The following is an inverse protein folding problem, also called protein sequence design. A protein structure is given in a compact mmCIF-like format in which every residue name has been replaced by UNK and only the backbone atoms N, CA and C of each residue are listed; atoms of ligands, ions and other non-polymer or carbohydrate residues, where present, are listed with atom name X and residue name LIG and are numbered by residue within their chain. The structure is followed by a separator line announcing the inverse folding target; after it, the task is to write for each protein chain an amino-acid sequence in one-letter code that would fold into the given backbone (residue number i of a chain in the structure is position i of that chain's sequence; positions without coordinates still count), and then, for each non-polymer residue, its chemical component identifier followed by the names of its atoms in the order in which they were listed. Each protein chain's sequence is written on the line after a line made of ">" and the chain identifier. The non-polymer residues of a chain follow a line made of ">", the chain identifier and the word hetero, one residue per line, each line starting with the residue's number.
data_IF_240558277896
#
_entry.id   IF_240558277896
#
_cell.length_a   1.000
_cell.length_b   1.000
_cell.length_c   1.000
_cell.angle_alpha   90.00
_cell.angle_beta   90.00
_cell.angle_gamma   90.00
#
_symmetry.space_group_name_H-M   'P 1'
#
loop_
_entity.id
_entity.type
_entity.pdbx_description
1 polymer ?
#
# COMPACT_ATOMS: atom_id res chain seq x y z
N UNK A 1 -19.04 -8.68 -15.63
CA UNK A 1 -17.91 -8.12 -16.53
C UNK A 1 -18.08 -7.95 -17.40
N UNK A 2 -19.22 -6.96 -18.25
CA UNK A 2 -19.57 -7.01 -20.02
C UNK A 2 -19.12 -5.64 -20.48
N UNK A 3 -18.96 -4.58 -19.48
CA UNK A 3 -18.58 -3.38 -20.07
C UNK A 3 -17.52 -2.81 -20.28
N UNK A 4 -16.36 -3.59 -19.94
CA UNK A 4 -15.06 -3.79 -19.99
C UNK A 4 -15.02 -3.65 -21.28
N UNK A 5 -14.55 -2.58 -22.66
CA UNK A 5 -14.52 -3.09 -23.84
C UNK A 5 -14.05 -1.76 -24.37
N UNK A 6 -13.24 -2.00 -26.00
CA UNK A 6 -13.25 -0.65 -26.59
C UNK A 6 -14.38 -0.28 -27.45
N UNK A 7 -14.53 0.93 -27.39
CA UNK A 7 -15.48 2.32 -27.71
C UNK A 7 -15.44 2.57 -29.08
N UNK A 8 -15.60 2.45 -30.18
CA UNK A 8 -15.64 3.65 -31.14
C UNK A 8 -16.10 4.80 -31.04
N UNK A 9 -15.68 5.61 -31.66
CA UNK A 9 -16.62 7.01 -31.26
C UNK A 9 -16.55 7.79 -32.62
N UNK A 10 -17.17 8.09 -33.26
CA UNK A 10 -17.49 8.80 -34.67
C UNK A 10 -18.25 10.34 -34.38
N UNK A 11 -17.08 11.32 -34.28
CA UNK A 11 -17.56 12.82 -34.74
C UNK A 11 -17.75 13.04 -35.80
N UNK A 12 -19.61 13.46 -36.34
CA UNK A 12 -19.45 14.01 -37.56
C UNK A 12 -19.85 15.55 -37.82
N UNK A 13 -19.13 16.02 -38.73
CA UNK A 13 -19.28 17.71 -38.80
C UNK A 13 -19.37 17.93 -39.80
N UNK A 14 -20.28 17.89 -40.72
CA UNK A 14 -20.47 18.20 -42.39
C UNK A 14 -20.05 17.23 -42.76
N UNK A 15 -19.29 17.30 -44.04
CA UNK A 15 -18.72 16.22 -44.83
C UNK A 15 -17.12 15.35 -44.10
N UNK A 16 -17.28 15.82 -42.70
CA UNK A 16 -15.77 15.33 -42.10
C UNK A 16 -16.31 14.69 -40.86
N UNK A 17 -15.66 13.20 -40.89
CA UNK A 17 -15.83 12.24 -39.77
C UNK A 17 -14.45 12.22 -39.41
N UNK A 18 -14.12 12.71 -37.67
CA UNK A 18 -13.22 11.67 -37.33
C UNK A 18 -13.83 10.30 -36.41
N UNK A 19 -12.81 9.36 -36.13
CA UNK A 19 -12.67 8.17 -35.56
C UNK A 19 -11.74 8.22 -34.53
N UNK A 20 -12.15 8.10 -33.53
CA UNK A 20 -11.42 8.32 -32.18
C UNK A 20 -12.26 6.33 -31.30
N UNK A 21 -10.96 6.03 -30.59
CA UNK A 21 -11.12 4.89 -30.19
C UNK A 21 -10.87 5.01 -28.56
N UNK A 22 -11.66 4.43 -27.93
CA UNK A 22 -11.67 4.81 -26.82
C UNK A 22 -11.83 3.35 -25.62
N UNK A 23 -10.62 3.21 -25.07
CA UNK A 23 -10.84 1.28 -24.14
C UNK A 23 -11.49 1.95 -23.00
N UNK A 24 -12.55 1.34 -22.20
CA UNK A 24 -13.15 1.36 -20.68
C UNK A 24 -12.65 0.24 -20.27
N UNK A 25 -11.46 0.60 -18.60
CA UNK A 25 -11.38 -0.52 -17.84
C UNK A 25 -11.59 -0.28 -16.69
N UNK A 26 -12.52 -1.11 -16.18
CA UNK A 26 -13.28 -1.66 -15.08
C UNK A 26 -12.60 -1.56 -13.85
N UNK A 27 -11.92 -1.27 -12.93
CA UNK A 27 -11.65 -1.36 -11.56
C UNK A 27 -12.56 -1.93 -10.60
N UNK A 28 -12.53 -3.33 -9.56
CA UNK A 28 -13.20 -3.37 -8.79
C UNK A 28 -12.44 -2.22 -7.67
N UNK A 29 -13.27 -2.13 -6.87
CA UNK A 29 -12.53 -1.47 -5.06
C UNK A 29 -11.31 -1.82 -4.68
N UNK A 30 -10.51 -0.90 -4.58
CA UNK A 30 -8.89 -1.72 -3.88
C UNK A 30 -9.40 -2.22 -2.80
N UNK A 31 -8.97 -3.52 -2.54
CA UNK A 31 -9.35 -4.64 -0.97
C UNK A 31 -8.59 -3.57 -0.06
N UNK A 32 -9.28 -4.05 1.01
CA UNK A 32 -8.18 -3.37 2.15
C UNK A 32 -7.19 -4.26 2.42
N UNK A 33 -5.88 -4.26 2.71
CA UNK A 33 -5.39 -4.50 2.99
C UNK A 33 -4.97 -4.99 4.66
N UNK A 34 -4.05 -6.21 5.01
CA UNK A 34 -4.16 -6.36 6.40
C UNK A 34 -2.78 -6.04 6.98
N UNK A 35 -2.57 -5.61 7.52
CA UNK A 35 -0.92 -5.26 7.86
C UNK A 35 -0.53 -5.96 9.31
N UNK A 36 0.41 -6.63 8.97
CA UNK A 36 0.75 -7.69 9.85
C UNK A 36 2.57 -7.17 10.49
N UNK A 37 2.19 -7.40 11.73
CA UNK A 37 4.36 -7.60 12.05
C UNK A 37 5.04 -8.99 12.42
N UNK A 38 5.68 -9.09 11.41
CA UNK A 38 6.43 -10.66 11.37
C UNK A 38 7.56 -10.72 12.53
N UNK A 39 8.14 -9.44 12.67
CA UNK A 39 9.28 -9.61 13.37
C UNK A 39 9.04 -8.08 14.46
N UNK A 40 9.42 -7.97 15.68
CA UNK A 40 9.72 -7.04 16.69
C UNK A 40 10.85 -7.06 17.52
N UNK A 41 11.59 -6.59 17.46
CA UNK A 41 13.17 -6.23 18.31
C UNK A 41 13.35 -4.72 18.85
N UNK A 42 12.31 -4.14 19.59
CA UNK A 42 12.73 -3.13 20.72
C UNK A 42 14.35 -3.43 21.87
N UNK A 43 14.83 -1.66 22.02
CA UNK A 43 15.55 -1.99 23.09
C UNK A 43 15.86 -0.48 23.24
N UNK A 44 16.20 -0.16 24.57
CA UNK A 44 16.62 1.44 24.63
C UNK A 44 16.97 2.19 24.04
N UNK A 45 17.66 2.32 22.79
CA UNK A 45 18.24 3.06 21.71
C UNK A 45 18.32 2.52 20.53
N UNK A 46 17.43 1.21 20.08
CA UNK A 46 17.20 0.66 19.13
C UNK A 46 15.37 0.14 18.78
N UNK A 47 14.89 0.45 17.63
CA UNK A 47 13.62 -0.50 17.16
C UNK A 47 13.48 -1.20 15.95
N UNK A 48 13.50 -2.07 15.82
CA UNK A 48 13.92 -2.88 14.40
C UNK A 48 12.25 -3.32 14.12
N UNK A 49 11.25 -3.48 13.21
CA UNK A 49 10.36 -3.65 13.40
C UNK A 49 10.13 -4.38 11.98
N UNK A 50 9.87 -5.62 11.30
CA UNK A 50 9.55 -6.26 9.86
C UNK A 50 8.39 -6.14 10.30
N UNK A 51 7.31 -5.35 9.24
CA UNK A 51 6.12 -5.79 8.75
C UNK A 51 5.70 -5.97 7.78
N UNK A 52 4.45 -6.95 7.28
CA UNK A 52 3.70 -6.98 6.31
C UNK A 52 2.61 -6.62 5.80
N UNK A 53 2.23 -5.84 4.32
CA UNK A 53 1.08 -5.17 3.80
C UNK A 53 0.79 -6.37 2.45
N UNK A 54 -0.45 -6.99 2.90
CA UNK A 54 -0.96 -8.06 2.32
C UNK A 54 -2.83 -8.25 1.63
N UNK A 55 -2.84 -8.12 1.07
CA UNK A 55 -4.41 -8.58 0.11
C UNK A 55 -4.88 -9.80 0.05
N UNK A 56 -6.19 -10.51 0.17
CA UNK A 56 -6.60 -11.66 0.39
C UNK A 56 -5.92 -12.28 -0.83
N UNK A 57 -6.15 -11.60 -2.06
CA UNK A 57 -5.63 -12.63 -2.81
C UNK A 57 -4.32 -12.26 -3.08
N UNK A 58 -3.36 -12.81 -2.22
CA UNK A 58 -1.81 -13.02 -1.70
C UNK A 58 -0.91 -11.98 -2.86
N UNK A 59 -1.21 -10.53 -2.93
CA UNK A 59 -0.20 -9.84 -3.19
C UNK A 59 -0.26 -9.34 -1.77
N UNK A 60 1.43 -8.83 -1.45
CA UNK A 60 1.66 -8.71 -0.03
C UNK A 60 3.33 -8.10 -0.94
N UNK A 61 3.49 -7.09 0.13
CA UNK A 61 5.21 -6.02 0.67
C UNK A 61 5.51 -6.21 1.70
N UNK A 62 6.73 -6.26 2.09
CA UNK A 62 7.51 -6.41 2.96
C UNK A 62 8.30 -5.40 3.61
N UNK A 63 8.71 -4.99 4.62
CA UNK A 63 9.31 -3.60 5.06
C UNK A 63 10.15 -3.97 6.05
N UNK A 64 11.14 -3.38 6.46
CA UNK A 64 11.85 -3.64 7.30
C UNK A 64 12.00 -1.91 8.47
N UNK A 65 11.25 -1.69 9.06
CA UNK A 65 11.52 -0.63 9.80
C UNK A 65 12.10 0.14 10.96
N UNK A 66 13.16 0.85 11.06
CA UNK A 66 14.12 0.49 12.01
C UNK A 66 14.18 2.28 12.33
N UNK A 67 14.21 2.24 13.53
CA UNK A 67 14.53 3.74 14.51
C UNK A 67 15.95 3.81 14.08
N UNK A 68 16.00 5.06 13.34
CA UNK A 68 17.28 6.17 13.03
C UNK A 68 16.88 7.56 13.57
N UNK A 69 17.53 7.88 14.46
CA UNK A 69 17.83 9.58 15.28
C UNK A 69 16.40 9.70 15.39
N UNK A 70 15.44 9.31 16.34
CA UNK A 70 14.67 9.53 16.67
C UNK A 70 13.36 9.53 15.73
N UNK A 71 13.89 8.68 14.44
CA UNK A 71 12.40 8.85 13.51
C UNK A 71 12.39 7.17 12.89
N UNK A 72 11.20 6.88 13.13
CA UNK A 72 11.23 5.19 11.75
C UNK A 72 11.25 5.48 10.88
N UNK A 73 11.88 4.75 10.25
CA UNK A 73 12.01 4.66 8.32
C UNK A 73 11.97 3.00 8.13
N UNK A 74 10.35 2.75 7.19
CA UNK A 74 10.71 2.10 6.24
C UNK A 74 11.37 1.87 5.50
N UNK A 75 11.81 0.68 4.86
CA UNK A 75 12.60 0.12 3.83
C UNK A 75 11.69 -0.89 3.39
N UNK A 76 11.34 -1.26 2.07
CA UNK A 76 10.74 -2.66 1.43
C UNK A 76 12.08 -3.87 1.65
N UNK A 77 11.78 -4.29 1.67
CA UNK A 77 12.48 -6.22 1.95
C UNK A 77 12.20 -6.93 0.80
N UNK A 78 10.71 -7.15 0.57
CA UNK A 78 10.22 -8.21 -0.09
C UNK A 78 9.31 -7.51 -0.60
N UNK A 79 8.74 -8.47 -1.74
CA UNK A 79 7.37 -8.28 -2.63
C UNK A 79 7.26 -9.52 -3.37
N UNK A 80 5.23 -9.55 -3.47
CA UNK A 80 5.11 -10.60 -4.45
C UNK A 80 3.81 -9.55 -5.14
N UNK A 81 4.34 -9.02 -6.42
CA UNK A 81 3.94 -8.58 -7.38
C UNK A 81 2.47 -9.35 -8.66
N UNK A 82 1.97 -10.37 -8.08
CA UNK A 82 1.45 -11.58 -9.31
C UNK A 82 0.09 -10.43 -10.06
N UNK A 83 0.91 -9.80 -10.70
CA UNK A 83 0.24 -9.52 -12.30
C UNK A 83 -0.75 -8.64 -12.25
N UNK A 84 -1.08 -8.33 -11.11
CA UNK A 84 -2.68 -7.51 -10.30
C UNK A 84 -2.62 -6.14 -10.66
N UNK A 85 -3.36 -5.37 -11.11
CA UNK A 85 -3.28 -3.97 -10.84
C UNK A 85 -3.89 -3.55 -9.75
N UNK A 86 -3.52 -3.53 -8.61
CA UNK A 86 -3.35 -3.37 -7.71
C UNK A 86 -1.77 -3.40 -7.22
N UNK A 87 -1.84 -1.98 -6.20
CA UNK A 87 -0.17 -1.48 -5.94
C UNK A 87 -0.57 -1.71 -4.45
N UNK A 88 0.20 -2.55 -3.48
CA UNK A 88 0.44 -2.13 -2.52
C UNK A 88 2.13 -1.15 -1.44
N UNK A 89 1.78 -0.77 -0.68
CA UNK A 89 2.30 0.75 -0.35
C UNK A 89 2.45 0.75 1.33
N UNK A 90 4.03 0.52 1.53
CA UNK A 90 3.77 0.64 3.40
C UNK A 90 4.44 2.05 3.64
N UNK A 91 3.72 2.98 4.50
CA UNK A 91 4.75 4.12 4.65
C UNK A 91 4.75 4.46 6.05
N UNK A 92 5.92 5.44 6.55
CA UNK A 92 5.68 5.60 8.06
C UNK A 92 5.09 7.17 7.99
N UNK A 93 4.00 7.13 9.14
CA UNK A 93 3.73 8.72 9.69
C UNK A 93 5.14 9.26 10.93
N UNK A 94 5.20 9.87 11.70
CA UNK A 94 5.88 10.10 12.83
C UNK A 94 5.06 9.30 14.16
N UNK A 95 4.08 8.84 13.71
CA UNK A 95 3.17 7.76 15.16
C UNK A 95 2.86 7.01 14.75
N UNK A 96 2.62 6.57 13.24
CA UNK A 96 2.08 5.36 13.11
C UNK A 96 3.28 4.73 11.54
N UNK A 97 2.69 2.95 11.23
CA UNK A 97 2.95 2.54 9.61
C UNK A 97 1.47 2.37 9.40
N UNK A 98 1.80 2.74 7.98
CA UNK A 98 0.38 2.96 7.57
C UNK A 98 0.64 1.70 6.20
N UNK A 99 -0.04 1.10 6.04
CA UNK A 99 -0.43 0.03 4.66
C UNK A 99 -1.38 0.34 3.97
N UNK A 100 -1.00 0.49 2.52
CA UNK A 100 -2.36 1.05 1.21
C UNK A 100 -2.49 -0.41 0.42
N UNK A 101 -3.23 0.23 -0.37
CA UNK A 101 -3.61 -1.25 -1.62
C UNK A 101 -4.33 0.09 -2.39
N UNK A 102 -3.87 0.24 -3.47
CA UNK A 102 -4.41 0.91 -4.17
C UNK A 102 -4.16 0.23 -5.81
N UNK A 103 -4.96 1.10 -7.03
CA UNK A 103 -5.62 1.04 -8.48
C UNK A 103 -6.05 1.75 -8.49
N UNK A 104 -5.96 2.37 -10.30
CA UNK A 104 -6.05 3.34 -10.97
C UNK A 104 -7.15 4.26 -10.43
N UNK A 105 -8.35 3.52 -9.91
CA UNK A 105 -9.87 4.00 -9.48
C UNK A 105 -10.03 4.29 -8.11
N UNK A 106 -9.18 3.87 -6.97
CA UNK A 106 -9.30 3.77 -5.53
C UNK A 106 -8.32 2.92 -4.83
N UNK A 107 -8.30 3.42 -3.52
CA UNK A 107 -6.80 3.31 -2.44
C UNK A 107 -7.62 2.79 -1.21
N UNK A 108 -7.38 1.71 -0.18
CA UNK A 108 -7.77 1.49 0.30
C UNK A 108 -6.91 1.16 1.45
N UNK A 109 -6.94 0.90 2.91
CA UNK A 109 -5.75 1.26 3.84
C UNK A 109 -6.37 0.76 5.11
N UNK A 110 -5.25 -0.24 5.91
CA UNK A 110 -5.18 -1.16 7.04
C UNK A 110 -5.27 0.25 7.95
N UNK A 111 -6.20 -0.30 9.14
CA UNK A 111 -5.78 0.70 10.35
C UNK A 111 -4.51 0.80 10.78
N UNK A 112 -4.36 2.13 11.00
CA UNK A 112 -3.38 2.54 10.99
C UNK A 112 -2.16 1.19 12.44
N UNK A 113 -0.85 1.67 12.29
CA UNK A 113 -0.26 0.03 13.35
C UNK A 113 0.27 1.52 14.11
N UNK A 114 0.26 2.36 15.65
CA UNK A 114 0.84 3.25 16.45
C UNK A 114 2.94 2.63 16.49
N UNK A 115 3.08 3.40 16.61
CA UNK A 115 4.65 3.23 16.55
C UNK A 115 4.98 2.86 17.66
N UNK A 116 4.32 3.48 18.76
CA UNK A 116 4.29 3.14 20.38
C UNK A 116 4.11 1.78 20.30
N UNK A 117 3.39 0.54 19.83
CA UNK A 117 2.73 -0.63 19.89
C UNK A 117 4.23 -1.57 19.66
N UNK A 118 4.65 -1.04 18.54
CA UNK A 118 5.81 -1.83 18.23
C UNK A 118 7.52 -1.18 18.66
N UNK A 119 7.15 0.17 19.27
CA UNK A 119 8.65 0.75 19.63
C UNK A 119 8.45 1.61 20.45
N UNK A 120 8.13 0.38 21.92
CA UNK A 120 7.87 1.49 22.98
C UNK A 120 9.07 2.46 23.46
N UNK A 121 8.93 3.34 24.66
CA UNK A 121 9.69 4.44 24.45
C UNK A 121 10.48 3.37 25.63
N UNK A 122 11.61 3.72 26.05
CA UNK A 122 12.36 3.32 27.16
C UNK A 122 11.79 3.63 28.35
N UNK A 123 11.15 2.82 29.76
CA UNK A 123 10.49 2.99 30.28
C UNK A 123 11.82 3.68 31.46
N UNK A 124 11.76 4.88 32.42
CA UNK A 124 12.71 5.12 33.01
C UNK A 124 13.13 4.45 34.24
N UNK A 125 13.80 4.08 34.96
CA UNK A 125 14.25 3.37 36.10
C UNK A 125 14.51 1.81 35.95
N UNK A 126 14.48 1.07 35.28
CA UNK A 126 15.09 -0.44 35.31
C UNK A 126 16.04 -0.51 34.53
N UNK A 127 17.15 -0.95 35.60
CA UNK A 127 18.37 -1.31 34.79
C UNK A 127 18.29 -2.35 36.09
#
# INVERSE_FOLDING_TARGET
>A
MGDADTYNVTVSHKEHKHNAVVKLMIYERADMPILEVLTNTSGPWFCNVSVRCATLHGLWVESLCQLTQGKLVCRETARNDSAHSARLLITVTRDAINCSSSNPASTSSAPLLPVTQVCPAPVPGKE
#
